data_IF_052604296693
#
_entry.id   IF_052604296693
#
_cell.length_a   1.000
_cell.length_b   1.000
_cell.length_c   1.000
_cell.angle_alpha   90.00
_cell.angle_beta   90.00
_cell.angle_gamma   90.00
#
_symmetry.space_group_name_H-M   'P 1'
#
loop_
_entity.id
_entity.type
_entity.pdbx_description
1 polymer ?
#
# COMPACT_ATOMS: atom_id res chain seq x y z
N UNK A 1 5.00 -22.51 -2.09
CA UNK A 1 3.74 -21.80 -2.74
C UNK A 1 3.93 -20.48 -2.33
N UNK A 2 2.78 -19.47 -3.63
CA UNK A 2 2.91 -18.30 -3.12
C UNK A 2 2.20 -17.98 -2.64
N UNK A 3 2.17 -16.86 -1.68
CA UNK A 3 1.32 -16.48 -0.83
C UNK A 3 0.21 -15.29 -1.95
N UNK A 4 -0.54 -15.26 -1.87
CA UNK A 4 -1.49 -13.61 -2.66
C UNK A 4 -1.16 -12.78 -1.81
N UNK A 5 -0.98 -11.63 -1.74
CA UNK A 5 -1.31 -10.51 -1.27
C UNK A 5 -2.61 -9.97 -1.61
N UNK A 6 -3.57 -9.91 -1.05
CA UNK A 6 -4.98 -9.46 -1.12
C UNK A 6 -5.15 -7.99 -0.17
N UNK A 7 -4.64 -7.50 0.40
CA UNK A 7 -4.21 -6.25 1.50
C UNK A 7 -3.24 -5.34 1.05
N UNK A 8 -2.92 -3.88 1.56
CA UNK A 8 -1.79 -3.51 2.05
C UNK A 8 -1.30 -3.52 3.58
N UNK A 9 -2.03 -4.55 4.47
CA UNK A 9 -1.67 -4.49 5.57
C UNK A 9 -1.07 -6.20 5.18
N UNK A 10 -1.52 -6.71 4.67
CA UNK A 10 -0.71 -8.38 4.60
C UNK A 10 0.02 -7.77 3.67
N UNK A 11 0.98 -7.03 2.44
CA UNK A 11 2.00 -6.68 1.90
C UNK A 11 2.71 -6.10 3.22
N UNK A 12 2.83 -5.46 3.79
CA UNK A 12 3.64 -4.77 4.60
C UNK A 12 3.80 -5.48 5.80
N UNK A 13 3.34 -7.21 6.03
CA UNK A 13 3.39 -7.59 7.01
C UNK A 13 4.78 -8.41 6.60
N UNK A 14 4.83 -8.76 5.40
CA UNK A 14 6.19 -9.30 5.24
C UNK A 14 7.23 -8.93 4.84
N UNK A 15 7.44 -7.76 5.42
CA UNK A 15 8.89 -7.20 5.71
C UNK A 15 9.20 -6.93 6.63
N UNK A 16 10.67 -6.73 7.76
CA UNK A 16 11.25 -6.72 8.65
C UNK A 16 10.36 -5.10 9.45
N UNK A 17 10.60 -5.27 10.88
CA UNK A 17 9.99 -4.22 11.21
C UNK A 17 10.35 -2.85 11.19
N UNK A 18 11.57 -2.82 10.74
CA UNK A 18 11.93 -1.33 10.41
C UNK A 18 11.52 -1.12 8.97
N UNK A 19 11.30 -1.81 8.34
CA UNK A 19 10.64 -1.58 6.83
C UNK A 19 9.03 -1.11 6.64
N UNK A 20 8.20 -2.08 8.05
CA UNK A 20 7.35 -1.83 8.21
C UNK A 20 6.77 -0.52 8.58
N UNK A 21 7.74 -0.02 9.25
CA UNK A 21 7.81 1.58 10.05
C UNK A 21 7.75 2.16 8.82
N UNK A 22 8.82 2.09 7.60
CA UNK A 22 8.73 2.75 6.70
C UNK A 22 7.70 2.95 6.17
N UNK A 23 7.16 1.99 5.38
CA UNK A 23 6.13 1.74 4.85
C UNK A 23 4.33 1.87 5.06
N UNK A 24 4.30 1.99 6.79
CA UNK A 24 3.24 2.93 7.30
C UNK A 24 3.40 4.04 7.05
N UNK A 25 4.61 4.95 7.30
CA UNK A 25 4.29 6.06 7.33
C UNK A 25 4.26 6.33 5.64
N UNK A 26 4.61 6.09 5.13
CA UNK A 26 4.13 6.71 3.34
C UNK A 26 2.70 6.31 3.43
N UNK A 27 2.08 5.01 4.40
CA UNK A 27 0.69 5.28 3.68
C UNK A 27 0.15 6.14 4.24
N UNK A 28 0.41 6.62 5.51
CA UNK A 28 -0.33 7.35 5.96
C UNK A 28 -0.05 8.58 5.65
N UNK A 29 1.03 9.59 4.76
CA UNK A 29 1.82 10.53 4.26
C UNK A 29 0.03 10.74 2.54
N UNK A 30 0.17 9.54 2.36
CA UNK A 30 -0.20 9.09 1.17
C UNK A 30 -2.30 9.28 1.78
N UNK A 31 -2.71 8.79 2.57
CA UNK A 31 -3.68 9.25 2.92
C UNK A 31 -4.54 10.87 3.22
N UNK A 32 -3.21 10.97 3.76
CA UNK A 32 -3.47 12.31 4.03
C UNK A 32 -3.26 13.45 2.97
N UNK A 33 -2.89 13.25 2.51
CA UNK A 33 -2.83 13.93 0.73
C UNK A 33 -3.78 13.25 0.21
N UNK A 34 -4.45 12.38 -0.24
CA UNK A 34 -5.13 12.18 -0.97
C UNK A 34 -6.73 10.97 -0.24
N UNK A 35 -7.34 12.12 1.01
CA UNK A 35 -8.55 11.21 1.58
C UNK A 35 -9.73 10.22 1.21
N UNK A 36 -9.50 10.85 -0.16
CA UNK A 36 -11.00 9.86 -0.97
C UNK A 36 -10.16 8.87 -2.01
N UNK A 37 -9.54 8.57 -2.26
CA UNK A 37 -8.08 7.71 -2.75
C UNK A 37 -8.42 6.43 -1.91
N UNK A 38 -8.79 5.04 -3.10
CA UNK A 38 -9.00 3.81 -2.46
C UNK A 38 -7.15 3.39 -2.52
N UNK A 39 -7.43 2.45 -1.21
CA UNK A 39 -6.18 1.64 -0.93
C UNK A 39 -6.45 0.25 -1.68
N UNK A 40 -5.55 0.14 -2.08
CA UNK A 40 -5.80 -1.73 -2.78
C UNK A 40 -4.27 -1.97 -3.08
N UNK A 41 -4.29 -3.27 -3.54
CA UNK A 41 -3.02 -3.80 -4.19
C UNK A 41 -2.95 -4.45 -6.13
N UNK A 42 -2.50 -3.72 -6.61
CA UNK A 42 -1.93 -3.94 -7.83
C UNK A 42 -0.91 -4.29 -8.44
N UNK A 43 -0.95 -5.37 -9.47
CA UNK A 43 0.62 -6.31 -9.51
C UNK A 43 1.33 -6.49 -8.34
N UNK A 44 0.71 -7.32 -7.41
CA UNK A 44 1.28 -7.29 -6.05
C UNK A 44 1.89 -6.20 -5.17
N UNK A 45 1.39 -4.82 -5.61
CA UNK A 45 2.05 -3.59 -5.13
C UNK A 45 1.07 -3.04 -4.46
N UNK A 46 1.30 -2.21 -3.25
CA UNK A 46 0.83 -0.90 -2.43
C UNK A 46 0.23 -0.21 -3.53
N UNK A 47 -1.58 0.42 -3.91
CA UNK A 47 -1.91 1.24 -4.45
C UNK A 47 -2.78 1.86 -4.31
N UNK A 48 -2.95 3.10 -4.64
CA UNK A 48 -4.12 4.23 -4.22
C UNK A 48 -4.79 4.41 -5.59
N UNK A 49 -6.34 4.29 -5.71
CA UNK A 49 -6.88 4.43 -6.94
C UNK A 49 -7.81 6.03 -6.93
N UNK A 50 -7.53 6.50 -7.42
CA UNK A 50 -8.26 7.99 -7.70
C UNK A 50 -8.73 8.44 -8.90
N UNK A 51 -9.98 8.70 -9.36
CA UNK A 51 -10.79 9.25 -10.68
C UNK A 51 -9.37 8.31 -11.79
N UNK A 52 -9.29 7.16 -11.54
CA UNK A 52 -8.77 6.38 -12.79
C UNK A 52 -7.39 6.16 -12.41
N UNK A 53 -7.12 6.89 -11.68
CA UNK A 53 -5.37 7.42 -12.11
C UNK A 53 -4.80 6.79 -10.39
N UNK A 54 -4.14 5.31 -10.83
CA UNK A 54 -3.39 4.94 -10.12
C UNK A 54 -2.02 5.33 -9.43
N UNK A 55 -1.26 5.35 -8.53
CA UNK A 55 -0.43 5.52 -7.61
C UNK A 55 0.28 4.33 -6.91
N UNK A 56 1.67 3.68 -7.40
CA UNK A 56 1.88 2.72 -6.34
C UNK A 56 3.02 3.24 -5.30
N UNK A 57 3.14 2.56 -4.53
CA UNK A 57 4.45 2.59 -3.76
C UNK A 57 4.95 0.74 -2.96
N UNK A 58 6.10 1.44 -2.65
CA UNK A 58 7.08 -0.39 -2.32
C UNK A 58 8.21 0.53 -1.61
#
# INVERSE_FOLDING_TARGET
>A
MKEKVATVDAYIALFPEDIQKELQHIRKVIQEAAPNAQECISYHMPAYKQNGILVYFS
#
